data_IF_837884246094
#
_entry.id   IF_837884246094
#
_cell.length_a   1.000
_cell.length_b   1.000
_cell.length_c   1.000
_cell.angle_alpha   90.00
_cell.angle_beta   90.00
_cell.angle_gamma   90.00
#
_symmetry.space_group_name_H-M   'P 1'
#
loop_
_entity.id
_entity.type
_entity.pdbx_description
1 polymer ?
#
# COMPACT_ATOMS: atom_id res chain seq x y z
N UNK A 1 7.50 -0.79 18.28
CA UNK A 1 6.84 0.18 17.71
C UNK A 1 5.47 0.36 17.58
N UNK A 2 4.78 0.18 18.84
CA UNK A 2 3.17 -0.05 19.10
C UNK A 2 2.89 1.09 18.03
N UNK A 3 2.00 0.61 16.82
CA UNK A 3 1.36 1.40 15.91
C UNK A 3 -0.57 0.91 16.90
N UNK A 4 -1.05 2.02 16.58
CA UNK A 4 -2.12 1.50 16.92
C UNK A 4 -3.13 1.79 15.29
N UNK A 5 -3.87 0.97 15.30
CA UNK A 5 -4.64 1.31 14.32
C UNK A 5 -6.10 1.05 14.82
N UNK A 6 -7.12 2.10 14.15
CA UNK A 6 -7.98 2.46 14.54
C UNK A 6 -9.25 2.76 14.50
N UNK A 7 -10.46 2.31 14.34
CA UNK A 7 -11.82 2.27 13.84
C UNK A 7 -11.90 2.76 11.95
N UNK A 8 -10.95 3.52 11.47
CA UNK A 8 -11.32 3.72 10.27
C UNK A 8 -10.32 3.72 9.68
N UNK A 9 -9.39 2.42 9.71
CA UNK A 9 -8.84 1.61 8.22
C UNK A 9 -7.57 2.49 7.93
N UNK A 10 -7.28 3.49 9.45
CA UNK A 10 -6.30 3.92 9.50
C UNK A 10 -5.15 3.73 10.43
N UNK A 11 -3.39 3.91 10.19
CA UNK A 11 -2.50 3.73 10.85
C UNK A 11 -2.04 4.55 12.07
N UNK A 12 -1.97 5.12 13.01
CA UNK A 12 -1.66 6.17 13.96
C UNK A 12 -0.35 5.67 14.64
N UNK A 13 0.67 6.30 14.11
CA UNK A 13 1.59 6.44 14.84
C UNK A 13 2.07 6.66 16.14
N UNK A 14 2.47 6.51 17.06
CA UNK A 14 3.20 7.10 18.76
C UNK A 14 3.61 8.38 18.46
N UNK A 15 3.79 8.99 17.56
CA UNK A 15 4.42 10.48 17.16
C UNK A 15 2.92 11.31 16.91
N UNK A 16 1.58 10.49 17.02
CA UNK A 16 0.03 11.29 16.35
C UNK A 16 0.67 11.57 14.93
N UNK A 17 1.62 11.19 14.36
CA UNK A 17 0.78 10.75 12.69
C UNK A 17 -0.33 9.82 12.40
N UNK A 18 -0.89 10.26 11.23
CA UNK A 18 -2.05 9.55 10.55
C UNK A 18 -1.96 9.05 9.33
N UNK A 19 -1.59 7.57 8.98
CA UNK A 19 -1.39 7.17 7.83
C UNK A 19 -2.35 6.12 7.00
N UNK A 20 -3.20 6.89 6.04
CA UNK A 20 -3.97 5.38 5.26
C UNK A 20 -2.97 5.18 4.10
N UNK A 21 -3.45 4.26 4.38
CA UNK A 21 -2.71 2.90 2.93
C UNK A 21 -3.27 2.83 1.64
N UNK A 22 -3.28 2.75 0.56
CA UNK A 22 -4.27 2.26 -0.78
C UNK A 22 -3.09 1.12 -1.31
N UNK A 23 -3.61 0.17 -2.04
CA UNK A 23 -2.97 -0.29 -3.13
C UNK A 23 -3.26 0.25 -4.43
N UNK A 24 -2.47 0.46 -4.80
CA UNK A 24 -2.40 1.10 -6.37
C UNK A 24 -2.60 0.13 -7.76
N UNK A 25 -3.76 0.13 -8.28
CA UNK A 25 -4.22 -0.52 -9.69
C UNK A 25 -3.17 -0.17 -10.72
N UNK A 26 -2.28 -0.15 -11.27
CA UNK A 26 -1.93 0.50 -12.63
C UNK A 26 -2.21 0.62 -14.17
N UNK A 27 -2.31 0.88 -14.93
CA UNK A 27 -3.05 0.47 -15.78
C UNK A 27 -1.49 -0.40 -16.90
N UNK A 28 -1.37 -1.37 -18.01
CA UNK A 28 -0.65 -1.80 -18.60
C UNK A 28 0.29 -0.91 -19.36
N UNK A 29 1.52 -0.78 -19.24
CA UNK A 29 2.24 0.25 -19.75
C UNK A 29 2.17 0.36 -21.34
N UNK A 30 2.30 -1.15 -21.83
CA UNK A 30 1.59 -1.06 -23.64
C UNK A 30 0.63 -0.49 -23.57
N UNK A 31 -0.56 -0.47 -23.23
CA UNK A 31 -1.45 -0.06 -23.42
C UNK A 31 -1.66 1.48 -23.41
N UNK A 32 -1.00 1.97 -22.20
CA UNK A 32 -1.06 3.42 -22.34
C UNK A 32 -0.44 4.59 -23.60
N UNK A 33 -1.61 5.50 -24.17
CA UNK A 33 -0.81 6.28 -25.01
C UNK A 33 -0.30 7.44 -24.38
N UNK A 34 0.56 8.36 -24.99
CA UNK A 34 0.82 9.79 -24.56
C UNK A 34 0.04 10.67 -23.88
N UNK A 35 -1.43 11.16 -24.52
CA UNK A 35 -2.25 12.12 -23.92
C UNK A 35 -2.64 11.32 -22.71
N UNK A 36 -3.18 10.11 -22.70
CA UNK A 36 -3.34 8.99 -20.99
C UNK A 36 -2.18 9.38 -20.18
N UNK A 37 -0.86 9.17 -20.29
CA UNK A 37 0.30 9.11 -19.63
C UNK A 37 0.47 10.93 -19.38
N UNK A 38 -0.12 11.99 -19.90
CA UNK A 38 -0.26 13.29 -19.77
C UNK A 38 -1.42 13.50 -18.43
N UNK A 39 -2.49 12.95 -18.69
CA UNK A 39 -3.39 12.95 -18.19
C UNK A 39 -3.75 12.18 -16.70
N UNK A 40 -2.79 10.85 -16.52
CA UNK A 40 -2.38 10.51 -15.46
C UNK A 40 -1.36 11.37 -14.89
N UNK A 41 -0.20 12.09 -15.11
CA UNK A 41 0.56 13.31 -14.82
C UNK A 41 -0.59 14.27 -14.34
N UNK A 42 -0.99 14.65 -14.27
CA UNK A 42 -1.86 16.30 -14.37
C UNK A 42 -3.16 15.59 -13.33
N UNK A 43 -3.77 14.16 -13.46
CA UNK A 43 -4.46 13.72 -12.30
C UNK A 43 -3.83 13.74 -10.40
N UNK A 44 -2.84 13.83 -10.70
CA UNK A 44 -1.80 13.31 -9.94
C UNK A 44 -1.31 14.60 -9.13
N UNK A 45 -1.10 15.41 -10.34
CA UNK A 45 -0.89 16.78 -9.82
C UNK A 45 -1.76 17.12 -9.28
N UNK A 46 -3.35 17.27 -9.31
CA UNK A 46 -4.37 18.00 -8.99
C UNK A 46 -4.93 17.60 -7.77
N UNK A 47 -4.59 16.15 -7.28
CA UNK A 47 -5.33 15.27 -6.47
C UNK A 47 -4.36 15.54 -5.06
N UNK A 48 -2.56 15.64 -5.41
CA UNK A 48 -1.77 16.28 -4.16
C UNK A 48 -2.15 17.71 -3.99
N UNK A 49 -2.27 18.70 -4.91
CA UNK A 49 -2.82 20.14 -4.16
C UNK A 49 -4.13 19.62 -3.29
N UNK A 50 -5.10 18.40 -2.98
CA UNK A 50 -5.98 18.91 -2.28
C UNK A 50 -5.29 18.66 -0.82
N UNK A 51 -4.07 17.83 -0.79
CA UNK A 51 -4.00 17.40 0.90
C UNK A 51 -3.61 18.66 1.64
N UNK A 52 -3.65 18.29 2.65
CA UNK A 52 -3.46 19.36 3.09
C UNK A 52 -1.95 19.72 3.66
N UNK A 53 -1.42 20.92 3.92
CA UNK A 53 0.14 21.44 4.54
C UNK A 53 0.33 20.32 5.48
N UNK A 54 1.86 19.63 5.33
CA UNK A 54 2.80 18.66 6.07
C UNK A 54 2.42 17.04 5.86
N UNK A 55 1.48 17.18 4.58
CA UNK A 55 1.13 15.65 4.31
C UNK A 55 2.67 15.50 3.56
N UNK A 56 2.33 14.19 3.45
CA UNK A 56 4.14 13.39 2.83
C UNK A 56 3.18 12.44 2.38
N UNK A 57 3.57 11.95 1.04
CA UNK A 57 2.80 11.19 -0.29
C UNK A 57 4.09 10.36 -0.24
N UNK A 58 4.27 9.06 -0.02
CA UNK A 58 5.22 7.81 -0.19
C UNK A 58 3.97 7.02 -0.98
N UNK A 59 4.69 6.90 -1.95
CA UNK A 59 4.15 5.62 -3.09
C UNK A 59 5.73 4.48 -3.05
N UNK A 60 5.31 3.12 -3.01
CA UNK A 60 6.07 1.82 -2.96
C UNK A 60 6.22 1.28 -3.49
N UNK A 61 6.69 0.57 -4.64
CA UNK A 61 6.74 -0.58 -5.71
C UNK A 61 7.32 -1.80 -5.06
N UNK A 62 6.79 -3.25 -4.90
CA UNK A 62 7.32 -4.37 -4.85
C UNK A 62 7.52 -5.41 -5.85
N UNK A 63 8.79 -5.58 -6.28
CA UNK A 63 8.71 -6.66 -7.29
C UNK A 63 9.08 -8.09 -6.21
N UNK A 64 8.38 -8.75 -6.23
CA UNK A 64 8.46 -10.11 -5.47
C UNK A 64 8.64 -11.76 -6.18
N UNK A 65 9.41 -12.33 -6.60
CA UNK A 65 9.68 -13.24 -7.15
C UNK A 65 8.82 -14.45 -7.08
N UNK A 66 7.74 -14.61 -7.79
CA UNK A 66 6.84 -15.93 -7.58
C UNK A 66 7.10 -16.53 -8.62
N UNK A 67 6.64 -17.73 -8.78
CA UNK A 67 6.62 -18.94 -9.77
C UNK A 67 4.78 -19.18 -10.02
N UNK A 68 4.54 -19.23 -11.21
CA UNK A 68 2.96 -19.31 -11.61
C UNK A 68 2.58 -20.70 -11.08
N UNK A 69 1.77 -20.99 -10.26
CA UNK A 69 0.70 -22.35 -9.58
C UNK A 69 -0.41 -22.74 -10.73
N UNK A 70 -0.29 -23.49 -11.84
CA UNK A 70 -1.35 -23.91 -12.69
C UNK A 70 -2.41 -24.38 -11.52
N UNK A 71 -3.86 -23.54 -11.79
CA UNK A 71 -4.89 -23.87 -10.93
C UNK A 71 -5.67 -25.13 -11.24
N UNK A 72 -5.55 -25.94 -12.51
CA UNK A 72 -6.25 -26.36 -13.45
C UNK A 72 -5.30 -27.96 -13.18
N UNK A 73 -6.73 -29.10 -12.94
CA UNK A 73 -6.46 -30.75 -13.07
C UNK A 73 -5.50 -30.70 -14.56
N UNK A 74 -4.56 -31.54 -13.95
CA UNK A 74 -3.43 -31.57 -15.12
C UNK A 74 -4.62 -32.69 -16.23
N UNK A 75 -5.21 -33.53 -15.92
CA UNK A 75 -6.31 -34.86 -16.74
C UNK A 75 -6.63 -34.21 -17.53
N UNK A 76 -7.57 -32.81 -17.65
CA UNK A 76 -8.83 -32.40 -18.28
C UNK A 76 -7.61 -31.28 -19.36
N UNK A 77 -6.48 -31.32 -19.73
CA UNK A 77 -6.10 -29.97 -20.64
C UNK A 77 -5.37 -31.02 -21.33
N UNK A 78 -5.36 -30.13 -22.73
CA UNK A 78 -4.88 -30.72 -24.26
C UNK A 78 -3.41 -30.82 -23.84
N UNK A 79 -2.58 -31.43 -24.48
CA UNK A 79 -1.23 -31.47 -24.83
C UNK A 79 -0.83 -30.40 -24.71
N UNK A 80 -0.89 -29.13 -26.07
CA UNK A 80 -0.43 -28.29 -25.96
C UNK A 80 -1.22 -27.03 -24.52
N UNK A 81 -1.91 -27.19 -23.88
CA UNK A 81 -2.10 -26.52 -22.84
C UNK A 81 -1.36 -26.94 -21.20
N UNK A 82 -0.79 -28.23 -21.95
CA UNK A 82 -0.15 -28.40 -20.87
C UNK A 82 1.63 -28.60 -21.09
N UNK A 83 1.74 -28.25 -21.73
CA UNK A 83 3.23 -27.74 -22.39
C UNK A 83 3.05 -26.23 -22.00
N UNK A 84 2.19 -25.46 -22.47
CA UNK A 84 2.20 -24.14 -22.07
C UNK A 84 1.95 -23.58 -20.35
N UNK A 85 1.65 -24.23 -19.59
CA UNK A 85 1.42 -24.41 -18.20
C UNK A 85 2.59 -25.16 -17.48
N UNK A 86 3.12 -25.65 -18.18
CA UNK A 86 4.68 -26.28 -17.59
C UNK A 86 5.30 -25.26 -18.06
N UNK A 87 5.86 -24.68 -18.98
CA UNK A 87 6.82 -23.30 -19.73
C UNK A 87 6.14 -22.04 -18.68
N UNK A 88 5.51 -22.19 -18.12
CA UNK A 88 5.16 -20.92 -17.49
C UNK A 88 5.38 -21.53 -15.54
N UNK A 89 5.10 -22.44 -15.21
CA UNK A 89 5.40 -23.16 -13.95
C UNK A 89 6.93 -23.23 -13.77
N UNK A 90 7.82 -23.56 -14.85
CA UNK A 90 9.11 -23.83 -14.43
C UNK A 90 9.78 -22.63 -14.26
N UNK A 91 9.51 -21.35 -14.53
CA UNK A 91 9.67 -19.84 -14.95
C UNK A 91 9.98 -19.09 -13.61
N UNK A 92 10.30 -18.48 -12.78
CA UNK A 92 9.95 -17.46 -11.82
C UNK A 92 9.45 -16.30 -12.70
N UNK A 93 8.42 -15.36 -11.94
CA UNK A 93 8.68 -13.94 -12.85
C UNK A 93 8.55 -13.14 -11.38
N UNK A 94 8.83 -12.15 -11.86
CA UNK A 94 8.49 -10.50 -10.74
C UNK A 94 7.19 -10.45 -10.70
N UNK A 95 6.20 -10.09 -10.00
CA UNK A 95 5.01 -10.45 -9.43
C UNK A 95 5.12 -8.37 -9.18
N UNK A 96 4.36 -7.60 -9.35
CA UNK A 96 4.60 -6.31 -9.19
C UNK A 96 3.42 -5.86 -8.17
N UNK A 97 3.46 -5.23 -6.79
CA UNK A 97 2.96 -4.43 -6.48
C UNK A 97 3.06 -2.99 -6.16
N UNK A 98 2.18 -2.39 -6.40
CA UNK A 98 2.34 -0.88 -6.22
C UNK A 98 1.00 -0.36 -4.51
N UNK A 99 2.22 0.52 -3.50
CA UNK A 99 0.95 0.94 -2.76
C UNK A 99 1.57 2.45 -2.61
N UNK A 100 0.52 3.01 -2.30
CA UNK A 100 0.66 4.33 -1.74
C UNK A 100 0.60 4.65 -0.07
N UNK A 101 1.17 5.47 0.62
CA UNK A 101 0.98 6.11 1.89
C UNK A 101 0.38 7.22 1.83
N UNK A 102 -0.13 7.83 2.59
CA UNK A 102 -0.90 8.86 2.36
C UNK A 102 -0.28 9.60 4.37
N UNK A 103 0.76 10.56 4.63
CA UNK A 103 0.59 10.33 6.01
C UNK A 103 0.55 11.74 6.36
N UNK A 104 -0.39 12.09 7.19
CA UNK A 104 -0.72 13.86 7.78
C UNK A 104 0.84 13.77 9.31
N UNK A 105 1.50 14.62 8.81
CA UNK A 105 2.22 14.98 10.27
C UNK A 105 1.94 16.09 11.01
N UNK A 106 1.79 16.43 12.22
CA UNK A 106 1.99 17.29 12.86
C UNK A 106 3.14 18.62 12.60
N UNK A 107 2.76 20.28 12.90
CA UNK A 107 3.50 20.88 12.40
C UNK A 107 4.72 21.29 13.57
N UNK A 108 4.91 20.89 14.50
CA UNK A 108 5.62 20.51 15.85
C UNK A 108 6.76 19.76 14.81
N UNK A 109 6.80 18.60 14.42
CA UNK A 109 7.18 17.68 14.12
C UNK A 109 8.08 18.06 13.12
N UNK A 110 7.87 18.88 12.03
CA UNK A 110 8.10 19.31 11.01
C UNK A 110 9.19 20.19 11.28
N UNK A 111 9.30 21.17 12.91
CA UNK A 111 10.08 21.90 13.34
C UNK A 111 11.40 21.46 14.44
N UNK A 112 10.37 20.28 14.97
CA UNK A 112 11.39 19.56 16.11
C UNK A 112 11.68 18.44 15.56
N UNK A 113 13.11 18.64 14.21
CA UNK A 113 14.30 18.10 14.52
C UNK A 113 15.27 18.09 15.25
N UNK A 114 14.94 18.68 16.38
CA UNK A 114 15.88 18.96 17.12
C UNK A 114 16.29 17.86 17.71
N UNK A 115 17.37 17.25 18.64
CA UNK A 115 17.71 15.89 19.10
C UNK A 115 17.17 15.63 20.71
N UNK A 116 16.32 16.17 20.96
CA UNK A 116 16.40 16.00 22.32
C UNK A 116 14.95 16.01 22.95
N UNK A 117 13.94 14.98 21.78
CA UNK A 117 12.61 15.02 22.28
C UNK A 117 12.88 13.31 22.31
N UNK A 118 13.76 12.66 21.70
CA UNK A 118 13.05 10.77 21.56
C UNK A 118 13.49 10.29 23.13
N UNK A 119 13.84 10.80 24.19
CA UNK A 119 14.49 10.03 24.70
C UNK A 119 13.11 10.12 26.03
N UNK A 120 12.56 11.13 26.15
CA UNK A 120 11.64 11.43 27.26
C UNK A 120 10.29 11.30 27.15
N UNK A 121 9.74 10.67 26.03
CA UNK A 121 8.15 10.44 25.82
C UNK A 121 7.99 9.08 26.11
N UNK A 122 7.48 8.65 27.21
CA UNK A 122 6.76 7.53 27.53
C UNK A 122 5.52 6.88 26.79
N UNK A 123 5.19 6.25 26.40
CA UNK A 123 4.01 5.54 25.78
C UNK A 123 2.46 5.74 25.95
N UNK A 124 2.10 7.25 25.71
CA UNK A 124 1.01 7.44 26.08
C UNK A 124 0.74 8.46 23.97
N UNK A 125 0.25 7.58 23.39
CA UNK A 125 -0.62 8.46 22.14
C UNK A 125 -1.19 9.87 22.94
N UNK A 126 -0.80 10.83 21.94
CA UNK A 126 -1.50 11.85 23.03
C UNK A 126 -2.76 12.31 23.09
N UNK A 127 -3.38 12.61 24.07
CA UNK A 127 -4.67 12.33 24.28
C UNK A 127 -5.63 14.14 23.18
N UNK A 128 -4.01 14.31 22.50
CA UNK A 128 -4.82 15.34 21.68
C UNK A 128 -4.23 15.17 19.92
N UNK A 129 -4.60 14.08 19.45
CA UNK A 129 -4.97 13.85 17.84
C UNK A 129 -6.36 15.03 18.07
N UNK A 130 -5.77 16.15 17.79
CA UNK A 130 -6.99 16.74 17.19
C UNK A 130 -8.10 15.99 16.40
N UNK A 131 -9.25 15.81 16.67
CA UNK A 131 -10.25 15.10 15.70
C UNK A 131 -10.55 15.57 14.85
N UNK A 132 -10.92 17.24 14.77
CA UNK A 132 -10.52 17.73 13.52
C UNK A 132 -9.43 18.12 12.80
N UNK A 133 -8.63 17.61 12.74
CA UNK A 133 -7.53 17.41 12.22
C UNK A 133 -7.32 16.42 11.24
N UNK A 134 -7.91 15.46 12.07
CA UNK A 134 -8.26 13.72 11.86
C UNK A 134 -9.22 13.79 10.64
N UNK A 135 -10.00 14.65 10.58
CA UNK A 135 -11.53 14.70 9.76
C UNK A 135 -11.14 14.91 9.08
N UNK A 136 -10.66 16.66 8.51
CA UNK A 136 -10.09 17.16 7.66
C UNK A 136 -9.17 16.63 6.93
N UNK A 137 -7.92 16.18 7.57
CA UNK A 137 -7.25 15.32 6.70
C UNK A 137 -7.92 13.80 6.07
N UNK A 138 -8.66 12.82 6.59
CA UNK A 138 -9.60 11.56 6.20
C UNK A 138 -10.53 12.22 5.23
N UNK A 139 -10.60 13.15 5.10
CA UNK A 139 -11.81 14.26 4.14
C UNK A 139 -10.76 14.47 2.92
N UNK A 140 -9.42 14.85 3.27
CA UNK A 140 -8.85 15.16 2.08
C UNK A 140 -8.54 14.20 0.68
N UNK A 141 -7.82 12.68 1.77
CA UNK A 141 -8.00 11.61 1.59
C UNK A 141 -8.55 11.15 0.81
N UNK A 142 -10.30 11.33 0.91
CA UNK A 142 -11.45 10.47 0.49
C UNK A 142 -11.54 11.13 -1.08
N UNK A 143 -11.29 12.81 -1.05
CA UNK A 143 -11.20 13.68 -2.29
C UNK A 143 -10.44 13.25 -3.24
N UNK A 144 -8.72 13.39 -2.75
CA UNK A 144 -7.75 12.63 -3.21
C UNK A 144 -7.86 11.58 -4.31
N UNK A 145 -8.87 10.47 -3.35
CA UNK A 145 -9.24 8.74 -3.98
C UNK A 145 -9.71 9.39 -5.14
N UNK A 146 -10.83 10.13 -4.95
CA UNK A 146 -12.19 10.35 -6.26
C UNK A 146 -11.02 10.46 -7.20
N UNK A 147 -10.35 11.60 -6.59
CA UNK A 147 -9.64 12.57 -8.10
C UNK A 147 -9.11 11.37 -8.91
N UNK A 148 -8.60 10.82 -7.95
CA UNK A 148 -7.09 9.82 -9.01
C UNK A 148 -8.60 8.61 -10.15
N UNK A 149 -9.50 7.63 -8.70
CA UNK A 149 -10.66 7.04 -9.76
C UNK A 149 -11.37 7.62 -10.41
N UNK A 150 -11.78 8.94 -10.89
CA UNK A 150 -12.08 9.96 -11.77
C UNK A 150 -11.82 10.07 -13.06
N UNK A 151 -10.68 9.10 -13.28
CA UNK A 151 -9.56 9.49 -14.22
C UNK A 151 -9.65 8.28 -15.00
N UNK A 152 -10.08 7.06 -14.32
CA UNK A 152 -10.55 5.68 -14.89
C UNK A 152 -9.18 4.85 -15.30
N UNK A 153 -7.56 5.94 -15.14
CA UNK A 153 -6.87 5.43 -15.90
C UNK A 153 -5.88 4.68 -14.96
N UNK A 154 -6.17 5.18 -13.00
CA UNK A 154 -5.31 4.45 -11.68
C UNK A 154 -6.62 4.29 -10.67
N UNK A 155 -6.42 3.05 -10.54
CA UNK A 155 -7.70 3.01 -9.15
C UNK A 155 -6.68 2.64 -8.09
N UNK A 156 -7.01 3.54 -6.90
CA UNK A 156 -7.20 3.69 -5.38
C UNK A 156 -8.08 2.28 -5.03
N UNK A 157 -7.40 1.76 -4.01
CA UNK A 157 -8.25 0.90 -3.08
C UNK A 157 -7.68 0.84 -2.10
N UNK A 158 -8.28 1.75 -0.99
CA UNK A 158 -7.57 1.77 0.39
C UNK A 158 -8.27 0.33 1.00
N UNK A 159 -6.69 0.02 1.62
CA UNK A 159 -6.55 -1.01 2.37
C UNK A 159 -7.13 -0.85 3.88
N UNK A 160 -8.25 -2.19 4.03
CA UNK A 160 -8.41 -2.44 5.74
C UNK A 160 -7.53 -2.55 6.31
N UNK A 161 -7.89 -2.93 7.75
CA UNK A 161 -7.51 -2.78 9.09
C UNK A 161 -6.41 -4.88 9.05
N UNK A 162 -7.25 -5.51 8.37
CA UNK A 162 -7.10 -6.95 7.43
C UNK A 162 -6.21 -7.19 6.95
N UNK A 163 -6.01 -6.47 5.72
CA UNK A 163 -4.75 -6.10 5.01
C UNK A 163 -3.55 -5.72 5.47
N UNK A 164 -3.48 -4.85 6.39
CA UNK A 164 -2.77 -4.10 6.60
C UNK A 164 -2.01 -5.05 7.93
N UNK A 165 -2.58 -5.38 8.80
CA UNK A 165 -2.04 -6.56 9.81
C UNK A 165 -1.77 -7.61 9.45
N UNK A 166 -2.45 -8.15 8.64
CA UNK A 166 -3.00 -9.42 8.56
C UNK A 166 -3.83 -10.53 9.39
N UNK A 167 -4.16 -11.43 8.93
CA UNK A 167 -4.95 -12.27 9.14
C UNK A 167 -4.73 -13.81 9.73
N UNK A 168 -5.23 -15.00 10.70
CA UNK A 168 -4.59 -16.05 10.88
C UNK A 168 -4.85 -16.51 9.09
N UNK A 169 -5.49 -16.20 8.18
CA UNK A 169 -5.68 -16.51 7.04
C UNK A 169 -4.17 -16.31 5.94
N UNK A 170 -3.41 -15.26 6.46
CA UNK A 170 -2.62 -14.52 5.20
C UNK A 170 -1.77 -13.48 6.13
N UNK A 171 -0.70 -13.27 5.75
CA UNK A 171 -0.20 -11.84 6.26
C UNK A 171 -0.12 -10.95 5.59
N UNK A 172 -0.66 -9.87 6.46
CA UNK A 172 -0.50 -8.31 6.32
C UNK A 172 0.62 -7.64 5.49
N UNK A 173 0.00 -6.34 5.10
CA UNK A 173 1.29 -5.66 4.48
C UNK A 173 2.27 -5.67 5.18
N UNK A 174 2.12 -5.36 6.19
CA UNK A 174 3.44 -5.34 7.33
C UNK A 174 4.29 -5.77 7.81
N UNK A 175 3.46 -7.32 7.71
CA UNK A 175 4.25 -8.49 7.99
C UNK A 175 4.79 -8.99 6.74
N UNK A 176 4.52 -8.58 5.68
CA UNK A 176 5.33 -9.43 4.37
C UNK A 176 6.33 -8.28 3.67
N UNK A 177 6.16 -7.05 4.50
CA UNK A 177 6.94 -6.00 4.80
C UNK A 177 8.34 -6.32 5.45
N UNK A 178 8.33 -6.87 6.59
CA UNK A 178 9.02 -7.41 7.73
C UNK A 178 10.00 -8.59 7.17
N UNK A 179 9.05 -9.61 6.78
CA UNK A 179 9.67 -10.88 6.15
C UNK A 179 9.79 -11.15 5.02
N UNK A 180 10.25 -10.58 4.26
CA UNK A 180 10.02 -10.50 2.67
C UNK A 180 10.77 -11.86 1.91
N UNK A 181 11.67 -12.72 2.90
CA UNK A 181 12.88 -13.90 2.61
C UNK A 181 11.52 -15.33 3.72
N UNK A 182 11.13 -15.10 4.52
CA UNK A 182 10.26 -15.78 4.99
C UNK A 182 9.00 -16.68 4.37
N UNK A 183 8.77 -15.98 3.65
CA UNK A 183 7.32 -16.99 2.78
C UNK A 183 7.70 -17.82 1.76
N UNK A 184 8.78 -17.36 1.07
CA UNK A 184 9.26 -18.82 -0.15
C UNK A 184 9.78 -19.92 0.67
N UNK A 185 10.23 -20.18 2.18
CA UNK A 185 10.54 -20.95 2.86
C UNK A 185 9.51 -21.80 3.39
N UNK A 186 8.41 -20.99 3.66
CA UNK A 186 7.62 -22.16 4.57
C UNK A 186 6.56 -22.79 4.01
N UNK A 187 6.30 -22.47 2.87
CA UNK A 187 5.61 -23.32 1.39
C UNK A 187 6.17 -24.66 1.29
N UNK A 188 7.64 -24.64 1.40
CA UNK A 188 8.54 -26.44 1.14
C UNK A 188 8.66 -27.24 1.84
N UNK A 189 8.06 -26.68 2.84
CA UNK A 189 8.23 -27.70 4.29
C UNK A 189 6.55 -28.52 4.49
N UNK A 190 5.38 -28.19 3.94
CA UNK A 190 4.44 -28.82 4.17
C UNK A 190 3.88 -30.41 2.60
N UNK A 191 5.04 -30.39 2.22
CA UNK A 191 4.93 -31.34 1.26
C UNK A 191 5.44 -33.00 1.68
#
# INVERSE_FOLDING_TARGET
>A
RQMCIRDRDCIISKDADITVAFRVELPELFTVTTPEYETIHSTWAKAIKVLPNYSVVHKQDWFIKENYQPKTDKDSLSFLSRCYEMHFNERPFLNHGCYLFLTKTTKERARMQSNFSSLCRGFIVPKEVNKEMATRFLEAVGQFEQIVNDSGLVRLVRLGTDEIVGTDKGAGLIEKYFSPVSYTHLRAHET
#
